data_IF_905207607357
#
_entry.id   IF_905207607357
#
_cell.length_a   1.000
_cell.length_b   1.000
_cell.length_c   1.000
_cell.angle_alpha   90.00
_cell.angle_beta   90.00
_cell.angle_gamma   90.00
#
_symmetry.space_group_name_H-M   'P 1'
#
loop_
_entity.id
_entity.type
_entity.pdbx_description
1 polymer ?
#
# COMPACT_ATOMS: atom_id res chain seq x y z
N UNK A 1 -8.85 26.12 34.03
CA UNK A 1 -8.60 25.70 32.87
C UNK A 1 -8.99 24.68 32.40
N UNK A 2 -10.33 24.61 31.46
CA UNK A 2 -10.87 23.59 31.14
C UNK A 2 -10.46 23.25 29.51
N UNK A 3 -9.29 22.34 29.57
CA UNK A 3 -9.23 21.63 28.28
C UNK A 3 -9.87 20.50 27.92
N UNK A 4 -11.37 20.81 27.61
CA UNK A 4 -12.26 20.01 26.78
C UNK A 4 -11.79 19.49 25.28
N UNK A 5 -11.20 18.63 25.24
CA UNK A 5 -12.28 17.56 24.91
C UNK A 5 -12.46 17.79 23.19
N UNK A 6 -11.36 16.69 22.73
CA UNK A 6 -11.77 15.38 21.78
C UNK A 6 -12.12 15.79 20.22
N UNK A 7 -11.32 16.42 19.47
CA UNK A 7 -11.35 16.46 18.47
C UNK A 7 -12.52 15.99 17.80
N UNK A 8 -13.98 16.85 17.21
CA UNK A 8 -14.84 16.16 16.43
C UNK A 8 -14.94 15.44 15.54
N UNK A 9 -13.37 15.33 14.91
CA UNK A 9 -13.65 14.57 13.57
C UNK A 9 -13.40 13.26 14.05
N UNK A 10 -13.19 12.60 14.98
CA UNK A 10 -12.61 11.25 15.42
C UNK A 10 -14.21 10.72 16.23
N UNK A 11 -15.07 12.00 16.11
CA UNK A 11 -16.50 11.10 16.60
C UNK A 11 -17.56 11.18 15.57
N UNK A 12 -17.41 11.73 14.12
CA UNK A 12 -17.95 11.44 12.64
C UNK A 12 -18.37 10.26 13.02
N UNK A 13 -19.22 9.80 12.11
CA UNK A 13 -19.71 8.57 11.57
C UNK A 13 -19.00 7.92 10.24
N UNK A 14 -19.13 6.66 10.21
CA UNK A 14 -17.96 6.14 9.29
C UNK A 14 -18.10 6.16 7.78
N UNK A 15 -19.49 7.02 8.03
CA UNK A 15 -19.99 7.19 6.38
C UNK A 15 -19.62 8.15 5.95
N UNK A 16 -19.46 9.50 7.00
CA UNK A 16 -18.62 10.24 6.36
C UNK A 16 -17.28 10.38 6.32
N UNK A 17 -16.62 9.55 6.93
CA UNK A 17 -14.98 9.16 6.45
C UNK A 17 -15.15 8.53 4.68
N UNK A 18 -16.03 7.48 4.79
CA UNK A 18 -16.14 7.47 3.15
C UNK A 18 -16.64 8.82 2.39
N UNK A 19 -17.56 9.17 3.06
CA UNK A 19 -17.77 10.36 1.84
C UNK A 19 -16.52 11.70 1.76
N UNK A 20 -16.09 12.10 2.38
CA UNK A 20 -14.59 12.52 2.43
C UNK A 20 -13.88 11.73 1.52
N UNK A 21 -13.36 10.87 1.89
CA UNK A 21 -12.76 9.73 0.80
C UNK A 21 -13.08 9.86 -1.07
N UNK A 22 -14.52 9.32 -0.99
CA UNK A 22 -15.37 9.60 -2.17
C UNK A 22 -15.07 10.86 -2.83
N UNK A 23 -15.34 11.99 -2.22
CA UNK A 23 -14.75 13.31 -2.56
C UNK A 23 -13.58 14.01 -2.95
N UNK A 24 -12.33 13.52 -2.28
CA UNK A 24 -10.88 13.28 -2.81
C UNK A 24 -10.20 12.47 -2.87
N UNK A 25 -10.57 11.58 -3.69
CA UNK A 25 -9.83 9.94 -3.84
C UNK A 25 -8.67 10.48 -4.27
N UNK A 26 -8.06 11.53 -4.58
CA UNK A 26 -6.18 11.46 -5.14
C UNK A 26 -5.52 11.90 -3.42
N UNK A 27 -6.21 12.10 -2.43
CA UNK A 27 -5.90 12.91 -1.44
C UNK A 27 -5.43 11.81 -0.17
N UNK A 28 -4.54 11.21 -0.91
CA UNK A 28 -3.99 9.52 -0.54
C UNK A 28 -2.99 10.39 0.53
N UNK A 29 -1.95 11.41 0.73
CA UNK A 29 -1.42 11.91 1.63
C UNK A 29 -1.92 12.22 2.38
N UNK A 30 -3.57 13.14 2.42
CA UNK A 30 -4.45 13.23 3.73
C UNK A 30 -4.80 12.49 4.38
N UNK A 31 -5.38 11.21 3.61
CA UNK A 31 -5.74 9.67 4.64
C UNK A 31 -4.44 9.10 5.05
N UNK A 32 -3.20 9.48 4.51
CA UNK A 32 -2.02 8.26 5.20
C UNK A 32 -1.61 9.19 6.62
N UNK A 33 -1.91 10.48 6.79
CA UNK A 33 -1.51 11.08 7.89
C UNK A 33 -2.79 11.03 8.87
N UNK A 34 -4.29 11.08 8.24
CA UNK A 34 -5.66 10.85 9.13
C UNK A 34 -5.22 9.20 9.89
N UNK A 35 -4.69 8.07 9.07
CA UNK A 35 -4.47 6.51 9.63
C UNK A 35 -3.94 6.70 11.17
N UNK A 36 -2.99 7.89 11.28
CA UNK A 36 -1.92 7.62 12.48
C UNK A 36 -2.89 8.70 13.53
N UNK A 37 -3.88 9.48 13.03
CA UNK A 37 -4.24 10.11 14.55
C UNK A 37 -5.26 9.31 15.21
N UNK A 38 -6.32 8.52 14.64
CA UNK A 38 -6.98 7.88 15.07
C UNK A 38 -7.57 6.40 14.86
N UNK A 39 -7.73 5.48 15.61
CA UNK A 39 -8.60 3.60 15.26
C UNK A 39 -9.18 4.11 13.88
N UNK A 40 -10.32 4.87 13.86
CA UNK A 40 -11.53 5.32 13.60
C UNK A 40 -11.06 5.61 11.59
N UNK A 41 -10.30 6.83 12.06
CA UNK A 41 -9.77 7.27 10.44
C UNK A 41 -8.80 5.74 9.87
N UNK A 42 -7.86 5.08 11.07
CA UNK A 42 -7.33 3.68 10.63
C UNK A 42 -8.52 3.08 10.04
N UNK A 43 -9.54 2.49 10.53
CA UNK A 43 -10.43 1.79 9.87
C UNK A 43 -11.08 2.17 8.43
N UNK A 44 -11.17 3.40 8.84
CA UNK A 44 -11.84 4.26 7.14
C UNK A 44 -10.97 4.08 5.84
N UNK A 45 -9.92 4.70 6.67
CA UNK A 45 -9.19 5.06 4.97
C UNK A 45 -8.09 4.44 4.74
N UNK A 46 -7.57 3.43 6.11
CA UNK A 46 -6.57 2.07 5.56
C UNK A 46 -6.95 1.56 4.49
N UNK A 47 -8.43 0.79 4.39
CA UNK A 47 -8.15 -0.02 3.16
C UNK A 47 -8.25 0.41 2.24
N UNK A 48 -8.83 1.82 2.08
CA UNK A 48 -8.95 2.55 0.39
C UNK A 48 -7.43 2.43 -0.11
N UNK A 49 -6.43 3.39 1.15
CA UNK A 49 -4.75 3.01 1.02
C UNK A 49 -4.39 2.23 0.54
N UNK A 50 -4.87 1.16 0.84
CA UNK A 50 -3.87 -0.27 0.84
C UNK A 50 -4.94 -1.25 -0.29
N UNK A 51 -6.24 -0.88 -0.96
CA UNK A 51 -6.41 -1.29 -2.08
C UNK A 51 -6.14 -1.81 -3.23
N UNK A 52 -4.90 -0.79 -3.77
CA UNK A 52 -3.99 -1.17 -4.59
C UNK A 52 -2.69 -0.85 -3.74
N UNK A 53 -2.13 -1.59 -4.15
CA UNK A 53 -0.14 -1.64 -3.77
C UNK A 53 0.36 -1.09 -5.20
N UNK A 54 1.45 -0.61 -4.73
CA UNK A 54 2.71 -0.75 -5.53
C UNK A 54 4.30 -1.53 -5.07
N UNK A 55 5.54 -1.28 -5.59
CA UNK A 55 6.84 -1.60 -5.28
C UNK A 55 7.03 -0.64 -4.31
N UNK A 56 6.25 0.79 -3.72
CA UNK A 56 6.95 1.69 -2.82
C UNK A 56 6.43 1.22 -1.41
N UNK A 57 4.68 0.16 -1.83
CA UNK A 57 4.22 -0.01 -0.12
C UNK A 57 4.91 -1.10 -0.06
N UNK A 58 6.24 -2.12 -0.76
CA UNK A 58 5.69 -3.33 -0.29
C UNK A 58 7.02 -3.29 1.09
N UNK A 59 7.72 -1.98 1.63
CA UNK A 59 8.05 -2.32 2.87
C UNK A 59 7.67 -2.58 4.00
N UNK A 60 5.86 -1.73 3.68
CA UNK A 60 4.64 -1.36 4.65
C UNK A 60 4.17 -2.75 5.00
N UNK A 61 3.72 -4.01 3.50
CA UNK A 61 3.03 -4.70 3.49
C UNK A 61 3.91 -6.30 3.90
N UNK A 62 5.26 -5.94 3.77
CA UNK A 62 5.98 -6.96 4.38
C UNK A 62 6.54 -7.24 5.90
N UNK A 63 5.72 -5.95 6.87
CA UNK A 63 6.29 -6.08 7.68
C UNK A 63 5.18 -7.35 9.01
N UNK A 64 5.37 -7.96 9.51
CA UNK A 64 4.83 -8.75 10.84
C UNK A 64 4.12 -7.73 12.07
N UNK A 65 2.89 -7.95 12.12
CA UNK A 65 2.08 -7.64 13.51
C UNK A 65 2.93 -6.95 14.43
N UNK A 66 4.00 -8.05 14.55
CA UNK A 66 4.64 -7.18 15.98
C UNK A 66 5.59 -6.17 15.49
N UNK A 67 5.94 -5.84 14.00
CA UNK A 67 6.81 -5.16 13.81
C UNK A 67 5.93 -3.56 13.40
N UNK A 68 4.60 -3.98 13.60
CA UNK A 68 3.44 -2.58 13.09
C UNK A 68 3.02 -1.94 14.44
N UNK A 69 3.62 -2.44 15.98
CA UNK A 69 3.48 -1.17 16.84
C UNK A 69 3.83 0.32 16.71
N UNK A 70 3.17 1.00 17.14
CA UNK A 70 1.78 0.79 17.66
C UNK A 70 0.30 0.54 17.00
N UNK A 71 0.86 0.11 15.74
CA UNK A 71 -0.78 0.52 14.62
C UNK A 71 -1.30 -1.26 15.41
N UNK A 72 -2.58 -0.99 15.98
CA UNK A 72 -3.29 -2.37 16.29
C UNK A 72 -4.87 -2.86 15.31
N UNK A 73 -4.68 -1.87 14.30
CA UNK A 73 -5.72 -2.39 13.30
C UNK A 73 -5.38 -3.42 12.31
N UNK A 74 -6.12 -4.09 11.93
CA UNK A 74 -5.89 -5.04 10.50
C UNK A 74 -5.01 -4.53 9.74
N UNK A 75 -4.49 -6.04 9.61
CA UNK A 75 -2.74 -5.52 8.47
C UNK A 75 -3.45 -4.95 6.81
N UNK A 76 -2.48 -4.25 7.03
CA UNK A 76 -2.45 -3.89 5.08
C UNK A 76 -2.81 -4.04 4.19
N UNK A 77 -2.36 -5.48 4.17
CA UNK A 77 -2.39 -7.01 3.38
C UNK A 77 -3.74 -7.36 3.04
N UNK A 78 -4.68 -7.36 4.24
CA UNK A 78 -5.83 -8.00 3.94
C UNK A 78 -7.17 -7.17 3.65
N UNK A 79 -6.36 -5.86 2.79
CA UNK A 79 -7.46 -4.87 2.10
C UNK A 79 -7.21 -5.02 0.92
N UNK A 80 -5.81 -5.78 0.61
CA UNK A 80 -5.38 -5.57 -1.30
C UNK A 80 -6.30 -6.54 -2.25
N UNK A 81 -6.27 -5.39 -3.44
CA UNK A 81 -7.61 -6.08 -4.47
C UNK A 81 -6.65 -6.04 -5.57
N UNK A 82 -5.40 -5.02 -5.53
CA UNK A 82 -4.42 -4.84 -7.47
C UNK A 82 -3.19 -5.30 -6.22
N UNK A 83 -1.97 -5.44 -7.08
CA UNK A 83 -0.90 -5.23 -7.21
C UNK A 83 -0.24 -4.67 -8.27
N UNK A 84 0.77 -3.80 -8.26
CA UNK A 84 1.65 -3.70 -9.14
C UNK A 84 3.11 -3.74 -8.93
N UNK A 85 3.84 -4.75 -9.61
CA UNK A 85 5.29 -5.21 -8.63
C UNK A 85 6.11 -4.23 -9.94
N UNK A 86 7.37 -3.66 -10.04
CA UNK A 86 8.02 -2.96 -10.79
C UNK A 86 9.63 -3.13 -10.11
N UNK A 87 10.79 -3.51 -10.88
CA UNK A 87 11.94 -3.60 -10.67
C UNK A 87 12.61 -3.75 -12.13
N UNK A 88 13.69 -2.96 -11.87
CA UNK A 88 14.08 -1.53 -10.84
C UNK A 88 13.13 -0.62 -11.43
N UNK A 89 13.10 0.13 -9.93
CA UNK A 89 11.97 1.13 -9.80
C UNK A 89 12.84 2.68 -11.12
N UNK A 90 12.19 2.82 -11.85
CA UNK A 90 12.89 3.81 -12.88
C UNK A 90 12.20 4.92 -13.11
N UNK A 91 10.57 5.00 -13.44
CA UNK A 91 9.81 5.84 -13.29
C UNK A 91 8.07 5.69 -12.76
N UNK A 92 8.12 6.92 -11.66
CA UNK A 92 7.04 7.30 -11.11
C UNK A 92 6.11 7.68 -11.44
N UNK A 93 6.08 7.74 -13.16
CA UNK A 93 4.52 8.08 -13.42
C UNK A 93 4.06 6.57 -13.98
N UNK A 94 4.28 6.01 -13.90
CA UNK A 94 3.67 4.31 -13.79
C UNK A 94 3.11 3.53 -13.00
N UNK A 95 3.01 4.21 -11.75
CA UNK A 95 3.03 3.67 -10.32
C UNK A 95 1.41 4.62 -10.02
N UNK A 96 0.32 3.68 -9.30
CA UNK A 96 -0.96 3.64 -9.26
C UNK A 96 -1.17 3.91 -7.28
N UNK A 97 -1.20 5.00 -6.88
CA UNK A 97 -1.33 5.11 -5.18
C UNK A 97 -0.77 5.72 -4.61
N UNK A 98 0.62 5.20 -4.59
CA UNK A 98 1.83 5.49 -3.79
C UNK A 98 2.11 6.83 -3.90
N UNK A 99 2.67 6.91 -5.55
CA UNK A 99 3.41 8.46 -5.41
C UNK A 99 2.29 9.53 -4.86
N UNK A 100 1.32 9.33 -4.28
CA UNK A 100 -0.02 10.73 -4.20
C UNK A 100 0.15 10.65 -2.18
N UNK A 101 1.11 9.82 -1.74
CA UNK A 101 1.46 9.09 -0.44
C UNK A 101 2.22 10.81 -0.05
N UNK A 102 2.89 11.21 -0.60
CA UNK A 102 4.24 11.67 -0.56
C UNK A 102 3.26 13.27 -1.19
N UNK A 103 3.56 14.00 -0.24
CA UNK A 103 3.14 15.36 -0.73
C UNK A 103 4.12 16.20 -0.73
N UNK A 104 4.55 16.92 -1.64
CA UNK A 104 5.42 17.74 -2.40
C UNK A 104 4.85 18.69 -3.44
N UNK A 105 5.30 20.02 -3.40
CA UNK A 105 5.28 21.52 -4.29
C UNK A 105 6.09 20.90 -5.39
N UNK A 106 7.16 20.63 -5.52
CA UNK A 106 8.40 20.26 -6.59
C UNK A 106 8.52 18.75 -6.83
N UNK A 107 7.40 18.56 -8.14
CA UNK A 107 7.37 16.94 -8.65
C UNK A 107 9.19 16.61 -9.04
N UNK A 108 9.80 17.22 -9.08
CA UNK A 108 11.02 16.78 -9.18
C UNK A 108 11.63 16.49 -8.02
N UNK A 109 11.91 16.75 -7.38
CA UNK A 109 11.68 16.66 -5.24
C UNK A 109 11.21 15.16 -5.63
N UNK A 110 9.95 15.34 -5.47
CA UNK A 110 9.33 14.27 -5.47
C UNK A 110 9.36 12.82 -6.00
N UNK A 111 9.22 13.20 -7.07
CA UNK A 111 10.27 11.66 -8.29
C UNK A 111 11.15 11.28 -7.83
N UNK A 112 12.20 12.64 -7.02
CA UNK A 112 13.74 11.39 -6.90
C UNK A 112 13.49 10.76 -5.47
N UNK A 113 12.74 11.23 -5.13
CA UNK A 113 12.27 10.74 -3.26
C UNK A 113 11.57 9.35 -3.24
N UNK A 114 10.69 9.57 -4.27
CA UNK A 114 10.37 8.13 -4.87
C UNK A 114 11.11 7.03 -5.40
N UNK A 115 11.81 7.32 -6.30
CA UNK A 115 12.79 6.59 -6.68
C UNK A 115 13.53 5.82 -5.37
N UNK A 116 13.95 6.99 -4.74
CA UNK A 116 15.16 6.31 -3.68
C UNK A 116 14.41 5.86 -2.52
N UNK A 117 13.17 6.06 -2.13
CA UNK A 117 11.97 4.87 -1.36
C UNK A 117 11.70 3.68 -2.05
N UNK A 118 12.09 3.42 -3.03
CA UNK A 118 12.14 1.97 -3.96
C UNK A 118 12.97 1.11 -3.58
N UNK A 119 12.94 -0.20 -3.52
CA UNK A 119 14.00 -1.33 -3.35
C UNK A 119 14.98 -1.25 -4.06
N UNK A 120 16.55 -0.66 -4.07
CA UNK A 120 17.66 -0.42 -4.69
C UNK A 120 18.45 -1.92 -5.37
N UNK A 121 18.39 -2.64 -4.79
CA UNK A 121 18.58 -4.28 -5.13
C UNK A 121 18.05 -5.56 -5.27
N UNK A 122 17.88 -6.33 -6.18
CA UNK A 122 16.92 -7.38 -6.39
C UNK A 122 16.39 -8.27 -5.38
N UNK A 123 17.86 -8.71 -4.58
CA UNK A 123 17.32 -9.25 -3.06
C UNK A 123 16.90 -8.77 -2.19
N UNK A 124 16.67 -7.59 -2.35
CA UNK A 124 15.56 -6.46 -1.36
C UNK A 124 14.24 -6.71 -1.77
N UNK A 125 14.07 -6.57 -2.88
CA UNK A 125 12.77 -6.31 -3.83
C UNK A 125 12.33 -8.09 -3.72
N UNK A 126 12.95 -8.74 -4.56
CA UNK A 126 12.56 -10.60 -3.79
C UNK A 126 12.10 -10.36 -2.44
N UNK A 127 13.05 -10.28 -1.28
CA UNK A 127 11.94 -10.45 -0.46
C UNK A 127 11.28 -9.86 0.25
N UNK A 128 10.41 -8.45 0.27
CA UNK A 128 10.14 -7.98 -0.08
C UNK A 128 8.67 -7.93 -0.31
N UNK A 129 9.00 -8.76 -1.51
CA UNK A 129 7.82 -8.72 -2.80
C UNK A 129 7.21 -10.10 -2.07
N UNK A 130 8.11 -11.05 -1.72
CA UNK A 130 7.91 -12.29 -1.62
C UNK A 130 6.97 -12.28 0.27
N UNK A 131 7.30 -11.53 1.23
CA UNK A 131 7.02 -11.40 2.21
C UNK A 131 5.32 -10.35 2.17
N UNK A 132 5.60 -9.74 1.40
CA UNK A 132 4.24 -9.05 0.95
C UNK A 132 2.92 -9.87 0.46
N UNK A 133 3.30 -10.83 -0.43
CA UNK A 133 2.69 -12.28 -1.14
C UNK A 133 2.46 -12.97 -0.08
N UNK A 134 2.76 -13.53 0.59
CA UNK A 134 2.46 -14.50 1.90
C UNK A 134 1.32 -13.53 3.16
N UNK A 135 2.04 -12.64 3.38
CA UNK A 135 1.08 -11.97 4.55
C UNK A 135 -0.14 -11.25 3.19
N UNK A 136 -0.57 -11.15 2.18
CA UNK A 136 -1.81 -10.98 1.32
C UNK A 136 -2.33 -12.18 1.43
N UNK A 137 -1.73 -13.38 1.07
CA UNK A 137 -2.46 -14.91 1.22
C UNK A 137 -3.27 -14.98 2.40
N UNK A 138 -1.93 -14.81 3.06
CA UNK A 138 -1.87 -15.35 4.84
C UNK A 138 -3.26 -14.92 5.81
N UNK A 139 -3.73 -12.97 5.31
CA UNK A 139 -4.53 -12.27 5.67
C UNK A 139 -5.67 -12.27 4.78
N UNK A 140 -5.88 -13.33 3.77
CA UNK A 140 -7.10 -13.39 2.88
C UNK A 140 -7.44 -12.36 2.02
N UNK A 141 -6.67 -11.70 1.55
CA UNK A 141 -6.47 -10.37 0.50
C UNK A 141 -7.50 -10.85 -0.84
N UNK A 142 -8.91 -10.46 -0.96
CA UNK A 142 -9.28 -10.74 -2.24
C UNK A 142 -8.80 -10.00 -3.70
N UNK A 143 -7.44 -10.47 -3.76
CA UNK A 143 -6.84 -10.23 -4.71
C UNK A 143 -7.32 -10.31 -6.03
N UNK A 144 -7.87 -9.06 -7.69
CA UNK A 144 -8.16 -9.28 -8.75
C UNK A 144 -7.20 -9.28 -9.35
N UNK A 145 -6.26 -8.46 -9.64
CA UNK A 145 -5.30 -8.44 -10.24
C UNK A 145 -3.89 -8.08 -9.64
N UNK A 146 -2.75 -9.16 -10.40
CA UNK A 146 -1.34 -8.55 -10.11
C UNK A 146 -0.80 -8.47 -11.53
N UNK A 147 0.41 -7.69 -11.39
CA UNK A 147 1.07 -6.89 -12.37
C UNK A 147 2.46 -7.34 -11.99
N UNK A 148 3.12 -7.94 -12.91
CA UNK A 148 4.41 -7.49 -12.67
C UNK A 148 5.53 -6.98 -13.78
N UNK A 149 6.34 -6.41 -13.31
CA UNK A 149 6.90 -5.78 -14.53
C UNK A 149 8.51 -5.72 -14.40
N UNK A 150 8.94 -6.73 -13.69
CA UNK A 150 10.19 -6.66 -13.43
C UNK A 150 11.71 -7.45 -14.44
N UNK A 151 12.50 -6.08 -14.76
CA UNK A 151 13.40 -6.88 -15.56
C UNK A 151 14.62 -7.62 -15.02
N UNK A 152 14.61 -9.30 -15.98
CA UNK A 152 15.71 -9.82 -15.77
C UNK A 152 15.42 -10.77 -14.03
N UNK A 153 14.08 -10.18 -13.76
CA UNK A 153 13.74 -11.13 -12.48
C UNK A 153 12.35 -12.14 -12.81
N UNK A 154 12.74 -13.76 -13.08
CA UNK A 154 11.26 -14.32 -13.45
C UNK A 154 10.47 -14.30 -12.18
N UNK A 155 8.96 -14.20 -12.52
CA UNK A 155 7.76 -14.17 -11.73
C UNK A 155 8.21 -15.73 -10.57
N UNK A 156 8.88 -16.42 -11.51
CA UNK A 156 9.15 -17.83 -10.55
C UNK A 156 10.03 -17.75 -9.67
N UNK A 157 10.82 -16.90 -9.82
CA UNK A 157 12.48 -16.66 -9.01
C UNK A 157 11.56 -15.24 -7.51
N UNK A 158 10.86 -14.43 -8.19
CA UNK A 158 9.85 -13.79 -6.88
C UNK A 158 9.43 -14.70 -6.01
N UNK A 159 8.59 -15.70 -6.70
CA UNK A 159 7.49 -16.54 -5.98
C UNK A 159 7.62 -17.78 -5.17
N UNK A 160 8.36 -18.23 -5.56
CA UNK A 160 8.62 -19.87 -5.85
C UNK A 160 8.08 -20.72 -4.74
N UNK A 161 7.65 -19.86 -3.34
CA UNK A 161 7.01 -20.72 -2.58
C UNK A 161 5.83 -20.13 -2.31
N UNK A 162 5.37 -19.13 -2.81
CA UNK A 162 4.03 -19.00 -2.47
C UNK A 162 2.74 -19.46 -3.72
N UNK A 163 2.00 -20.02 -3.23
CA UNK A 163 0.48 -20.32 -3.76
C UNK A 163 -0.34 -19.63 -4.43
N UNK A 164 -0.28 -19.20 -5.85
CA UNK A 164 -1.30 -18.09 -6.37
C UNK A 164 -2.41 -18.64 -6.57
N UNK A 165 -3.11 -19.95 -5.91
CA UNK A 165 -4.38 -20.43 -5.80
C UNK A 165 -5.82 -19.38 -5.23
N UNK A 166 -5.42 -18.48 -4.30
CA UNK A 166 -5.88 -17.29 -3.57
C UNK A 166 -6.12 -15.95 -4.84
N UNK A 167 -5.40 -16.00 -5.62
CA UNK A 167 -5.84 -15.18 -6.59
C UNK A 167 -6.90 -15.47 -7.50
N UNK A 168 -7.44 -14.25 -7.81
CA UNK A 168 -9.15 -14.12 -9.27
C UNK A 168 -7.72 -13.58 -9.87
N UNK A 169 -7.49 -14.30 -10.64
CA UNK A 169 -6.09 -13.46 -11.91
C UNK A 169 -7.02 -13.74 -13.39
N UNK A 170 -8.09 -12.66 -13.62
CA UNK A 170 -7.93 -12.06 -15.43
C UNK A 170 -7.15 -11.21 -15.32
N UNK A 171 -6.24 -11.92 -16.06
CA UNK A 171 -4.87 -10.95 -17.09
C UNK A 171 -2.99 -10.85 -16.85
N UNK A 172 -2.46 -12.27 -16.48
CA UNK A 172 -1.31 -11.18 -16.35
C UNK A 172 -0.56 -11.26 -18.30
N UNK A 173 -0.06 -9.26 -18.12
CA UNK A 173 0.71 -9.12 -19.10
C UNK A 173 2.09 -9.16 -18.79
N UNK A 174 2.90 -10.22 -20.02
CA UNK A 174 4.50 -10.53 -19.62
C UNK A 174 5.17 -9.41 -20.75
N UNK A 175 5.54 -8.80 -20.39
CA UNK A 175 6.66 -7.85 -21.28
C UNK A 175 8.21 -8.04 -20.87
#
# INVERSE_FOLDING_TARGET
>A
MNLNHGSGFNTLPLELYHLIAQKNPDDTSTFCALTRVSRRAYEAFNPILYERIDTLTLSTLALMEKARFPLTGPHPAAFVKSMVFEYPYENPSRLIGSANRLYSKDEKAKNKRLIALAPTSSTTFLKLASATISNVIFYGASVKSLEYRCKGLGLSDAFQNNNFSAFLIPRTLYY
#
